data_IF_420128560661
#
_entry.id   IF_420128560661
#
_cell.length_a   1.000
_cell.length_b   1.000
_cell.length_c   1.000
_cell.angle_alpha   90.00
_cell.angle_beta   90.00
_cell.angle_gamma   90.00
#
_symmetry.space_group_name_H-M   'P 1'
#
loop_
_entity.id
_entity.type
_entity.pdbx_description
1 polymer ?
#
# COMPACT_ATOMS: atom_id res chain seq x y z
N UNK A 1 -16.18 -12.68 -9.75
CA UNK A 1 -16.04 -11.44 -10.71
C UNK A 1 -15.58 -10.00 -9.98
N UNK A 2 -16.33 -9.48 -8.51
CA UNK A 2 -15.94 -8.60 -8.17
C UNK A 2 -14.74 -8.07 -7.84
N UNK A 3 -14.00 -9.04 -7.26
CA UNK A 3 -12.21 -8.64 -6.72
C UNK A 3 -11.32 -8.51 -8.33
N UNK A 4 -12.24 -9.12 -8.77
CA UNK A 4 -11.12 -9.39 -10.72
C UNK A 4 -11.24 -8.31 -11.30
N UNK A 5 -12.45 -7.47 -11.07
CA UNK A 5 -12.63 -5.68 -11.41
C UNK A 5 -11.98 -5.01 -10.55
N UNK A 6 -12.11 -4.97 -9.43
CA UNK A 6 -11.42 -3.99 -8.44
C UNK A 6 -9.83 -3.88 -8.64
N UNK A 7 -9.24 -5.61 -8.70
CA UNK A 7 -7.84 -5.65 -9.50
C UNK A 7 -7.36 -5.22 -10.35
N UNK A 8 -8.30 -4.70 -11.40
CA UNK A 8 -7.80 -3.76 -12.67
C UNK A 8 -8.54 -2.35 -12.58
N UNK A 9 -9.32 -2.01 -12.25
CA UNK A 9 -10.05 -0.89 -12.25
C UNK A 9 -9.91 -0.04 -10.78
N UNK A 10 -9.90 0.92 -10.67
CA UNK A 10 -10.39 1.94 -9.50
C UNK A 10 -11.67 1.88 -9.18
N UNK A 11 -12.58 1.23 -8.33
CA UNK A 11 -13.85 1.64 -8.05
C UNK A 11 -14.41 2.92 -7.46
N UNK A 12 -15.57 3.45 -7.89
CA UNK A 12 -15.78 4.78 -7.35
C UNK A 12 -15.99 4.89 -6.07
N UNK A 13 -15.81 5.80 -5.09
CA UNK A 13 -16.06 5.68 -3.65
C UNK A 13 -17.52 5.74 -3.21
N UNK A 14 -18.17 5.89 -4.11
CA UNK A 14 -19.66 6.06 -3.46
C UNK A 14 -20.16 5.08 -3.99
N UNK A 15 -19.92 4.15 -4.61
CA UNK A 15 -20.29 2.63 -5.21
C UNK A 15 -19.64 2.18 -3.84
N UNK A 16 -18.58 2.07 -3.40
CA UNK A 16 -17.96 0.79 -2.43
C UNK A 16 -19.01 1.43 -1.23
N UNK A 17 -19.05 2.38 -0.60
CA UNK A 17 -19.83 2.82 0.06
C UNK A 17 -21.28 2.51 0.21
N UNK A 18 -21.82 2.53 -0.79
CA UNK A 18 -22.88 2.00 -0.84
C UNK A 18 -23.32 0.34 -1.01
N UNK A 19 -22.50 -0.67 -1.41
CA UNK A 19 -22.29 -1.97 -0.83
C UNK A 19 -21.85 -2.16 0.43
N UNK A 20 -21.02 -1.51 0.93
CA UNK A 20 -20.97 -1.47 2.35
C UNK A 20 -21.92 -1.31 3.25
N UNK A 21 -22.76 -0.01 2.71
CA UNK A 21 -24.07 -0.07 4.16
C UNK A 21 -24.80 -1.16 3.60
N UNK A 22 -24.94 -1.61 2.61
CA UNK A 22 -26.31 -2.70 2.59
C UNK A 22 -25.11 -4.41 3.22
N UNK A 23 -24.04 -4.77 2.97
CA UNK A 23 -23.09 -5.64 4.20
C UNK A 23 -23.54 -4.93 5.78
N UNK A 24 -23.47 -3.62 6.02
CA UNK A 24 -23.56 -3.13 7.14
C UNK A 24 -24.78 -3.13 7.82
N UNK A 25 -26.75 -3.05 6.57
CA UNK A 25 -27.25 -3.47 7.22
C UNK A 25 -27.90 -4.91 7.20
N UNK A 26 -27.30 -5.46 6.90
CA UNK A 26 -27.66 -7.32 6.63
C UNK A 26 -27.14 -7.75 7.30
N UNK A 27 -26.11 -7.40 8.55
CA UNK A 27 -25.44 -7.79 9.74
C UNK A 27 -25.98 -7.44 10.60
N UNK A 28 -26.87 -5.66 10.68
CA UNK A 28 -27.38 -5.78 11.86
C UNK A 28 -28.81 -5.95 11.96
N UNK A 29 -29.56 -5.98 10.86
CA UNK A 29 -30.89 -6.31 10.62
C UNK A 29 -31.88 -7.39 10.15
N UNK A 30 -30.92 -8.01 9.29
CA UNK A 30 -31.22 -9.24 8.55
C UNK A 30 -31.33 -9.39 7.62
N UNK A 31 -31.34 -7.67 6.79
CA UNK A 31 -31.96 -7.32 5.71
C UNK A 31 -31.34 -5.89 5.09
N UNK A 32 -30.91 -6.02 3.74
CA UNK A 32 -30.20 -5.21 3.19
C UNK A 32 -30.60 -3.56 2.74
N UNK A 33 -31.98 -3.47 3.17
CA UNK A 33 -32.92 -2.08 2.98
C UNK A 33 -33.18 -1.70 4.16
N UNK A 34 -32.96 -2.29 5.17
CA UNK A 34 -33.60 -2.09 6.56
C UNK A 34 -32.42 -1.78 7.54
N UNK A 35 -32.65 -0.53 7.72
CA UNK A 35 -31.72 0.46 8.39
C UNK A 35 -31.82 0.21 9.86
N UNK A 36 -30.73 -0.83 10.76
CA UNK A 36 -30.92 -1.16 12.22
C UNK A 36 -29.92 -0.25 13.14
N UNK A 37 -29.69 0.12 14.36
CA UNK A 37 -28.70 1.01 15.22
C UNK A 37 -27.54 0.16 14.72
N UNK A 38 -26.55 0.57 14.55
CA UNK A 38 -25.37 0.03 14.15
C UNK A 38 -24.96 0.42 15.69
N UNK A 39 -24.25 -0.86 16.30
CA UNK A 39 -23.75 -1.10 17.77
C UNK A 39 -22.01 -0.82 17.68
N UNK A 40 -21.36 -1.25 16.71
CA UNK A 40 -20.08 -1.34 16.58
C UNK A 40 -19.78 -0.49 15.38
N UNK A 41 -18.56 0.23 15.47
CA UNK A 41 -17.84 1.00 14.33
C UNK A 41 -17.57 -0.12 12.68
N UNK A 42 -17.88 0.34 11.86
CA UNK A 42 -17.22 -0.30 10.29
C UNK A 42 -15.99 -0.66 10.66
N UNK A 43 -15.07 -0.01 10.79
CA UNK A 43 -13.56 -0.15 10.47
C UNK A 43 -13.37 -1.54 11.81
N UNK A 44 -14.30 -1.53 13.07
CA UNK A 44 -13.67 -2.34 14.16
C UNK A 44 -14.42 -3.70 13.58
N UNK A 45 -15.55 -3.92 13.01
CA UNK A 45 -16.11 -4.85 12.44
C UNK A 45 -15.21 -4.99 11.00
N UNK A 46 -14.39 -5.15 10.49
CA UNK A 46 -13.76 -5.33 9.34
C UNK A 46 -12.41 -5.72 10.27
N UNK A 47 -11.88 -5.31 11.04
CA UNK A 47 -10.74 -6.05 12.06
C UNK A 47 -10.86 -7.37 11.97
N UNK A 48 -8.94 -7.66 12.04
CA UNK A 48 -9.35 -9.19 12.37
C UNK A 48 -10.12 -9.96 13.40
N UNK A 49 -10.27 -11.25 13.61
CA UNK A 49 -11.32 -12.10 14.60
C UNK A 49 -9.86 -11.87 16.02
N UNK A 50 -8.54 -12.10 16.10
CA UNK A 50 -7.59 -11.60 16.90
C UNK A 50 -7.39 -10.06 17.76
N UNK A 51 -8.24 -9.34 16.41
CA UNK A 51 -8.16 -7.89 16.87
C UNK A 51 -9.53 -7.47 17.29
N UNK A 52 -10.55 -8.04 17.39
CA UNK A 52 -12.02 -8.21 18.34
C UNK A 52 -12.74 -7.63 17.33
N UNK A 53 -12.40 -8.17 15.62
CA UNK A 53 -13.61 -7.74 15.14
C UNK A 53 -14.29 -9.22 14.26
N UNK A 54 -14.72 -8.94 13.08
CA UNK A 54 -15.35 -10.42 12.07
C UNK A 54 -14.48 -10.42 11.27
N UNK A 55 -14.01 -10.33 10.79
CA UNK A 55 -12.46 -10.81 9.80
C UNK A 55 -13.35 -10.06 8.46
N UNK A 56 -14.08 -9.07 8.26
CA UNK A 56 -15.10 -8.57 7.30
C UNK A 56 -14.03 -7.99 6.43
N UNK A 57 -13.95 -8.03 5.30
CA UNK A 57 -12.51 -7.14 4.21
C UNK A 57 -13.65 -6.21 4.04
N UNK A 58 -12.89 -4.92 4.25
CA UNK A 58 -13.44 -3.23 4.01
C UNK A 58 -13.26 -3.13 2.74
N UNK A 59 -13.94 -3.26 1.52
CA UNK A 59 -14.60 -3.42 0.14
C UNK A 59 -13.81 -1.69 0.14
N UNK A 60 -13.63 -0.72 0.45
CA UNK A 60 -13.07 0.21 0.25
C UNK A 60 -11.35 -0.18 1.08
N UNK A 61 -10.85 -0.38 1.46
CA UNK A 61 -9.56 -0.76 1.75
C UNK A 61 -9.25 -1.60 0.85
N UNK A 62 -9.84 -2.66 0.43
CA UNK A 62 -9.86 -3.95 -0.54
C UNK A 62 -9.17 -2.75 -1.88
N UNK A 63 -10.28 -1.81 -2.38
CA UNK A 63 -10.09 -0.68 -3.67
C UNK A 63 -8.89 -0.22 -3.69
N UNK A 64 -8.13 0.16 -2.87
CA UNK A 64 -7.19 0.98 -2.28
C UNK A 64 -5.64 0.05 -2.74
N UNK A 65 -5.47 -1.23 -1.82
CA UNK A 65 -5.18 -2.27 -1.94
C UNK A 65 -4.90 -2.63 -2.86
N UNK A 66 -5.89 -2.67 -4.05
CA UNK A 66 -5.54 -3.46 -5.33
C UNK A 66 -5.09 -2.26 -6.25
N UNK A 67 -5.39 -0.56 -6.03
CA UNK A 67 -4.51 0.03 -6.80
C UNK A 67 -3.08 0.03 -6.61
N UNK A 68 -2.74 0.39 -5.24
CA UNK A 68 -1.26 0.04 -4.94
C UNK A 68 -0.59 -1.59 -5.40
N UNK A 69 -1.37 -2.65 -5.86
CA UNK A 69 -0.80 -3.49 -5.93
C UNK A 69 -0.95 -3.17 -7.52
N UNK A 70 -1.71 -2.75 -8.48
CA UNK A 70 -1.71 -2.39 -9.79
C UNK A 70 -0.33 -1.21 -9.91
N UNK A 71 -0.05 -0.44 -9.23
CA UNK A 71 0.71 0.14 -9.27
C UNK A 71 2.17 0.04 -9.01
N UNK A 72 2.43 -0.90 -8.18
CA UNK A 72 3.41 -2.40 -7.90
C UNK A 72 3.65 -2.95 -9.39
N UNK A 73 2.79 -3.35 -10.10
CA UNK A 73 2.99 -4.30 -11.16
C UNK A 73 3.02 -3.72 -12.17
N UNK A 74 2.93 -2.23 -12.22
CA UNK A 74 3.39 -1.30 -13.10
C UNK A 74 4.86 -0.94 -13.08
N UNK A 75 5.83 -1.10 -11.94
CA UNK A 75 6.67 -1.08 -12.11
C UNK A 75 7.71 -2.40 -12.58
N UNK A 76 7.27 -3.80 -11.93
CA UNK A 76 7.49 -4.62 -11.56
C UNK A 76 7.46 -5.44 -12.93
N UNK A 77 6.43 -5.56 -13.92
CA UNK A 77 5.73 -6.43 -14.65
C UNK A 77 6.54 -5.90 -16.21
N UNK A 78 6.60 -7.14 -16.71
CA UNK A 78 6.82 -7.34 -17.87
C UNK A 78 6.04 -7.50 -19.07
N UNK A 79 5.08 -7.51 -18.58
CA UNK A 79 4.03 -7.82 -19.50
C UNK A 79 3.35 -5.87 -20.12
N UNK A 80 3.11 -6.23 -21.59
CA UNK A 80 2.62 -5.47 -22.53
C UNK A 80 2.01 -3.89 -22.09
N UNK A 81 1.03 -4.62 -21.28
CA UNK A 81 -0.05 -3.64 -20.19
C UNK A 81 1.18 -2.29 -19.44
N UNK A 82 1.93 -3.50 -18.86
CA UNK A 82 2.80 -1.96 -17.75
C UNK A 82 3.94 -1.58 -18.60
N UNK A 83 4.39 -2.16 -19.58
CA UNK A 83 5.62 -1.56 -20.38
C UNK A 83 4.77 -0.11 -21.00
N UNK A 84 3.19 -0.75 -21.90
CA UNK A 84 2.85 0.55 -22.74
C UNK A 84 2.30 1.69 -22.01
N UNK A 85 1.97 1.00 -20.83
CA UNK A 85 1.44 2.27 -19.29
C UNK A 85 2.73 2.84 -18.95
N UNK A 86 4.11 2.57 -18.59
CA UNK A 86 5.19 2.89 -18.37
C UNK A 86 5.66 4.05 -19.01
N UNK A 87 5.62 3.86 -20.49
CA UNK A 87 5.88 4.59 -21.45
C UNK A 87 5.22 5.62 -22.00
N UNK A 88 3.74 5.94 -21.34
CA UNK A 88 3.37 6.88 -21.51
C UNK A 88 3.39 7.81 -19.96
N UNK A 89 3.46 7.19 -18.92
CA UNK A 89 3.09 7.59 -17.70
C UNK A 89 4.88 7.93 -16.89
N UNK A 90 5.66 7.48 -17.10
CA UNK A 90 7.03 7.49 -16.54
C UNK A 90 8.21 8.27 -17.63
N UNK A 91 8.43 9.13 -17.49
CA UNK A 91 9.42 9.80 -18.18
C UNK A 91 10.44 10.34 -18.12
N UNK A 92 12.29 10.16 -18.27
CA UNK A 92 13.23 10.73 -17.61
C UNK A 92 13.26 9.69 -16.21
N UNK A 93 12.95 8.84 -15.93
CA UNK A 93 12.43 8.22 -14.76
C UNK A 93 11.55 9.18 -13.56
N UNK A 94 10.99 10.26 -13.95
CA UNK A 94 9.71 10.96 -13.52
C UNK A 94 8.53 10.56 -14.04
N UNK A 95 7.37 10.05 -12.98
CA UNK A 95 6.06 10.49 -13.09
C UNK A 95 5.51 11.87 -14.05
N UNK A 96 5.44 11.84 -14.57
CA UNK A 96 4.25 12.66 -15.61
C UNK A 96 3.34 13.71 -14.56
N UNK A 97 3.29 14.57 -14.59
CA UNK A 97 2.29 15.56 -13.90
C UNK A 97 0.86 16.33 -14.98
N UNK A 98 1.05 15.81 -16.03
CA UNK A 98 0.14 16.46 -16.74
C UNK A 98 -1.32 15.20 -16.70
N UNK A 99 -2.23 15.36 -17.06
CA UNK A 99 -3.50 14.33 -17.44
C UNK A 99 -3.35 13.39 -18.34
N UNK A 100 -3.27 11.79 -18.49
CA UNK A 100 -3.35 10.90 -19.18
C UNK A 100 -4.58 10.22 -18.80
N UNK A 101 -5.36 10.41 -19.90
CA UNK A 101 -6.64 9.37 -19.98
C UNK A 101 -6.32 8.23 -20.22
N UNK A 102 -6.80 6.98 -18.64
CA UNK A 102 -6.48 5.74 -18.64
C UNK A 102 -7.22 5.38 -17.56
N UNK A 103 -8.10 4.02 -17.74
CA UNK A 103 -8.96 3.19 -16.83
C UNK A 103 -8.22 3.40 -15.45
N UNK A 104 -6.73 2.56 -15.67
CA UNK A 104 -5.69 2.06 -15.11
C UNK A 104 -4.94 3.47 -14.28
N UNK A 105 -4.14 4.20 -14.55
CA UNK A 105 -3.39 4.89 -14.28
C UNK A 105 -4.16 5.69 -13.11
N UNK A 106 -5.42 5.85 -13.59
CA UNK A 106 -6.16 6.82 -12.17
C UNK A 106 -6.04 6.26 -10.99
N UNK A 107 -6.65 5.17 -11.14
CA UNK A 107 -5.93 4.41 -9.43
C UNK A 107 -4.69 4.57 -9.08
N UNK A 108 -3.38 3.62 -10.09
CA UNK A 108 -2.10 3.74 -9.73
C UNK A 108 -1.44 5.09 -9.39
N UNK A 109 -1.79 6.28 -10.23
CA UNK A 109 -1.97 7.42 -9.68
C UNK A 109 -1.53 7.92 -8.57
N UNK A 110 -2.76 7.24 -7.35
CA UNK A 110 -3.21 8.00 -5.92
C UNK A 110 -2.24 7.12 -5.41
N UNK A 111 -1.82 6.08 -6.12
CA UNK A 111 -0.82 5.38 -4.78
C UNK A 111 0.58 5.57 -5.15
N UNK A 112 1.20 6.16 -6.02
CA UNK A 112 2.53 6.25 -6.81
C UNK A 112 3.39 6.57 -5.42
N UNK A 113 3.31 8.09 -5.35
CA UNK A 113 3.75 8.20 -3.88
C UNK A 113 4.42 7.69 -2.33
N UNK A 114 2.56 6.92 -2.20
CA UNK A 114 2.92 6.21 -0.84
C UNK A 114 3.78 4.48 -1.38
N UNK A 115 3.83 4.37 -2.66
CA UNK A 115 4.42 2.93 -2.84
C UNK A 115 5.81 3.62 -2.86
N UNK A 116 6.07 4.41 -3.51
CA UNK A 116 7.85 4.74 -3.77
C UNK A 116 8.53 5.42 -2.17
N UNK A 117 7.52 5.90 -1.40
CA UNK A 117 7.70 5.75 -0.22
C UNK A 117 8.32 4.76 0.40
N UNK A 118 7.66 4.14 0.59
CA UNK A 118 7.48 2.23 1.19
C UNK A 118 8.40 1.35 0.54
N UNK A 119 8.97 1.49 -0.92
CA UNK A 119 10.23 0.87 -1.28
C UNK A 119 11.79 1.10 -1.37
N UNK A 120 11.94 0.29 -1.79
CA UNK A 120 13.71 0.47 -1.89
C UNK A 120 13.89 -0.40 -3.33
N UNK A 121 15.03 0.11 -3.83
CA UNK A 121 15.83 -0.37 -5.17
C UNK A 121 16.73 -1.22 -4.81
N UNK A 122 16.68 -2.49 -4.93
CA UNK A 122 17.81 -3.41 -5.11
C UNK A 122 18.42 -3.31 -6.84
N UNK A 123 19.95 -2.46 -6.53
CA UNK A 123 20.92 -2.10 -7.64
C UNK A 123 21.00 -3.50 -8.09
N UNK A 124 20.75 -3.64 -9.41
CA UNK A 124 21.32 -4.96 -10.12
C UNK A 124 22.42 -4.14 -11.76
N UNK A 125 21.68 -3.46 -12.87
CA UNK A 125 21.92 -2.92 -13.50
C UNK A 125 22.49 -1.44 -13.86
N UNK A 126 21.29 -1.20 -12.99
CA UNK A 126 21.40 0.43 -12.93
C UNK A 126 21.08 1.14 -13.87
N UNK A 127 19.94 0.85 -14.87
CA UNK A 127 19.48 1.02 -15.70
C UNK A 127 17.92 1.68 -15.94
N UNK A 128 17.27 1.33 -15.03
CA UNK A 128 16.07 1.93 -14.28
C UNK A 128 16.51 3.06 -13.55
N UNK A 129 17.06 2.38 -12.64
CA UNK A 129 17.64 3.63 -11.26
C UNK A 129 18.02 4.55 -11.60
N UNK A 130 16.99 5.93 -11.25
CA UNK A 130 17.64 6.86 -10.85
C UNK A 130 18.65 7.57 -9.79
N UNK A 131 19.77 7.74 -10.16
CA UNK A 131 21.00 7.82 -8.78
C UNK A 131 20.77 9.01 -7.40
N UNK A 132 19.69 9.82 -7.91
CA UNK A 132 19.47 10.55 -7.03
C UNK A 132 18.00 10.57 -6.06
N UNK A 133 17.08 10.31 -7.33
CA UNK A 133 15.79 10.54 -7.21
C UNK A 133 15.15 9.23 -6.33
N UNK A 134 15.75 8.03 -6.63
CA UNK A 134 15.28 6.77 -5.95
C UNK A 134 16.11 6.54 -4.93
N UNK A 135 15.30 5.98 -4.23
CA UNK A 135 15.85 5.17 -2.89
C UNK A 135 16.67 3.84 -3.43
N UNK A 136 18.08 3.73 -3.16
CA UNK A 136 18.80 2.42 -3.22
C UNK A 136 20.26 2.09 -2.64
N UNK A 137 19.93 3.49 -1.83
CA UNK A 137 20.81 3.33 -0.25
C UNK A 137 20.12 3.48 1.19
N UNK A 138 19.36 3.46 0.94
CA UNK A 138 18.49 3.67 2.11
C UNK A 138 17.67 4.82 2.43
N UNK A 139 17.72 6.20 2.21
CA UNK A 139 17.59 7.29 1.20
C UNK A 139 18.00 7.52 0.26
N UNK A 140 16.89 8.96 -0.18
CA UNK A 140 17.19 9.45 -1.75
C UNK A 140 18.22 10.69 -0.88
N UNK A 141 19.32 10.70 -2.18
CA UNK A 141 20.17 11.17 -2.36
C UNK A 141 20.27 12.95 -2.51
N UNK A 142 19.13 13.17 -2.92
CA UNK A 142 18.93 14.46 -3.02
C UNK A 142 18.31 14.89 -1.57
N UNK A 143 17.65 14.38 -0.71
CA UNK A 143 17.08 15.05 0.70
C UNK A 143 18.63 14.71 1.92
N UNK A 144 19.28 13.75 1.35
CA UNK A 144 20.53 13.29 1.87
C UNK A 144 22.00 14.83 1.87
N UNK A 145 21.75 14.93 0.81
CA UNK A 145 22.68 16.42 0.27
C UNK A 145 21.69 17.44 -0.04
N UNK A 146 21.14 17.37 0.27
CA UNK A 146 20.22 18.98 -0.03
C UNK A 146 20.51 19.45 -1.73
N UNK A 147 20.42 18.88 -2.25
CA UNK A 147 20.69 18.69 -4.22
C UNK A 147 19.49 19.89 -4.04
N UNK A 148 20.47 21.13 -4.70
CA UNK A 148 19.13 22.16 -5.95
C UNK A 148 18.75 21.10 -6.53
N UNK A 149 17.06 21.59 -7.41
CA UNK A 149 16.62 21.68 -8.93
C UNK A 149 17.62 21.99 -9.70
N UNK A 150 18.73 22.32 -9.86
CA UNK A 150 19.39 23.24 -10.90
C UNK A 150 20.90 22.26 -11.13
N UNK A 151 21.27 21.99 -9.89
CA UNK A 151 22.48 21.04 -9.87
C UNK A 151 21.89 19.78 -10.43
N UNK A 152 20.81 19.22 -9.76
CA UNK A 152 20.18 18.16 -10.26
C UNK A 152 19.78 17.67 -11.46
N UNK A 153 19.50 18.80 -11.92
CA UNK A 153 19.36 19.03 -14.02
C UNK A 153 20.75 18.58 -14.45
N UNK A 154 22.23 19.40 -13.80
CA UNK A 154 23.17 19.15 -14.51
C UNK A 154 23.98 17.62 -14.13
N UNK A 155 23.55 16.59 -13.62
CA UNK A 155 24.21 15.57 -12.58
C UNK A 155 23.33 14.47 -13.82
N UNK A 156 24.62 13.62 -14.00
CA UNK A 156 24.01 12.20 -14.79
C UNK A 156 22.57 11.77 -13.76
N UNK A 157 21.43 11.27 -14.28
CA UNK A 157 20.42 10.84 -13.69
C UNK A 157 20.58 9.20 -13.29
N UNK A 158 20.91 8.24 -14.88
CA UNK A 158 20.64 7.28 -14.10
C UNK A 158 21.87 6.70 -13.53
N UNK A 159 21.33 5.35 -12.99
CA UNK A 159 22.47 5.31 -12.28
C UNK A 159 23.69 4.15 -12.47
N UNK A 160 23.38 3.37 -13.62
CA UNK A 160 24.16 3.07 -15.17
C UNK A 160 25.31 3.71 -15.15
N UNK A 161 25.40 5.20 -14.99
CA UNK A 161 26.53 5.71 -15.38
C UNK A 161 27.56 6.12 -14.57
N UNK A 162 27.07 5.86 -13.53
CA UNK A 162 28.35 5.87 -12.30
C UNK A 162 28.69 4.30 -11.80
N UNK A 163 28.47 3.05 -12.55
CA UNK A 163 28.76 2.17 -12.37
C UNK A 163 29.60 1.38 -13.47
N UNK A 164 30.81 0.88 -13.37
CA UNK A 164 31.87 0.06 -14.69
C UNK A 164 32.23 -0.96 -14.04
N UNK A 165 31.93 -2.42 -15.29
CA UNK A 165 32.80 -3.72 -14.10
C UNK A 165 32.04 -4.04 -13.39
N UNK A 166 30.74 -4.04 -12.59
CA UNK A 166 30.48 -4.27 -11.68
C UNK A 166 31.03 -3.60 -10.37
N UNK A 167 31.60 -2.58 -10.31
CA UNK A 167 32.02 -1.47 -9.24
C UNK A 167 31.60 0.19 -9.46
N UNK A 168 31.50 0.42 -8.36
CA UNK A 168 31.18 2.40 -8.30
C UNK A 168 32.37 2.85 -8.97
N UNK A 169 31.69 3.67 -9.82
CA UNK A 169 32.84 4.24 -10.73
C UNK A 169 32.22 5.97 -10.49
N UNK A 170 32.25 6.40 -9.53
CA UNK A 170 31.88 8.10 -9.39
C UNK A 170 32.97 9.15 -9.67
N UNK A 171 32.54 9.99 -10.63
CA UNK A 171 33.17 10.83 -11.38
C UNK A 171 34.22 11.66 -9.92
N UNK A 172 35.84 12.65 -9.84
CA UNK A 172 36.06 13.28 -8.91
C UNK A 172 35.82 14.21 -8.89
N UNK A 173 34.71 15.14 -9.67
CA UNK A 173 34.41 16.17 -9.84
C UNK A 173 33.04 15.91 -8.61
N UNK A 174 32.11 14.44 -8.53
CA UNK A 174 30.77 14.74 -8.25
C UNK A 174 31.16 13.90 -6.24
N UNK A 175 32.66 13.48 -6.35
CA UNK A 175 33.18 13.00 -5.24
C UNK A 175 34.10 14.09 -4.22
N UNK A 176 33.95 15.05 -5.04
CA UNK A 176 34.47 16.71 -4.76
C UNK A 176 33.11 17.49 -4.18
N UNK A 177 31.84 17.30 -4.89
CA UNK A 177 30.96 17.77 -4.04
C UNK A 177 30.01 17.11 -2.78
N UNK A 178 29.83 15.57 -3.01
CA UNK A 178 29.31 14.81 -2.15
C UNK A 178 30.58 13.69 -1.89
N UNK A 179 31.62 14.17 -0.72
CA UNK A 179 32.50 12.95 -0.26
C UNK A 179 32.38 11.94 0.33
N UNK A 180 30.50 11.71 1.07
CA UNK A 180 30.45 10.63 1.88
C UNK A 180 30.03 9.63 0.63
N UNK A 181 29.34 10.67 -0.92
CA UNK A 181 28.86 8.86 -1.67
C UNK A 181 29.23 7.31 -1.95
N UNK A 182 30.41 8.10 -1.97
CA UNK A 182 31.59 6.82 -1.86
C UNK A 182 31.28 5.36 -0.56
N UNK A 183 30.83 5.84 0.30
CA UNK A 183 30.52 5.23 1.69
C UNK A 183 29.32 4.83 1.47
N UNK A 184 28.10 5.76 1.18
CA UNK A 184 26.79 5.32 0.78
C UNK A 184 26.92 3.82 -0.56
N UNK A 185 27.65 4.21 -1.16
CA UNK A 185 27.53 3.53 -2.19
C UNK A 185 28.14 2.06 -1.98
N UNK A 186 29.52 1.83 -1.05
CA UNK A 186 29.97 0.86 -0.66
C UNK A 186 29.56 0.20 0.15
N UNK A 187 28.28 0.55 0.64
CA UNK A 187 26.99 -0.10 1.38
C UNK A 187 26.36 -1.14 0.63
N UNK A 188 26.05 -0.85 -0.72
CA UNK A 188 25.50 -1.55 -1.37
C UNK A 188 26.11 -1.95 -2.64
N UNK A 189 26.24 -3.99 -2.36
CA UNK A 189 26.13 -4.48 -3.07
C UNK A 189 25.91 -4.76 -4.54
N UNK A 190 26.96 -4.31 -5.54
CA UNK A 190 26.66 -4.67 -7.06
C UNK A 190 26.74 -5.92 -7.22
N UNK A 191 25.60 -7.05 -7.91
CA UNK A 191 25.48 -8.13 -8.40
C UNK A 191 27.09 -8.00 -9.62
N UNK A 192 27.78 -9.40 -9.14
CA UNK A 192 28.94 -9.76 -10.22
C UNK A 192 28.25 -10.31 -11.60
N UNK A 193 26.85 -10.10 -11.92
CA UNK A 193 26.05 -10.68 -13.20
C UNK A 193 25.19 -9.51 -13.51
N UNK A 194 24.63 -9.38 -14.92
CA UNK A 194 23.90 -8.84 -15.47
C UNK A 194 22.46 -9.14 -14.59
N UNK A 195 22.24 -8.88 -13.92
CA UNK A 195 20.69 -8.21 -13.16
C UNK A 195 19.64 -7.79 -13.12
N UNK A 196 18.79 -7.56 -13.86
CA UNK A 196 17.91 -6.15 -13.90
C UNK A 196 17.74 -5.88 -12.33
N UNK A 197 17.64 -4.21 -12.55
CA UNK A 197 17.43 -3.90 -11.11
C UNK A 197 15.91 -4.17 -10.76
N UNK A 198 15.74 -4.23 -9.34
CA UNK A 198 14.29 -4.71 -8.88
C UNK A 198 13.84 -3.45 -7.90
N UNK A 199 12.40 -3.25 -7.48
CA UNK A 199 11.56 -2.50 -6.82
C UNK A 199 11.50 -3.76 -5.04
N UNK A 200 11.58 -3.10 -4.19
CA UNK A 200 11.41 -3.92 -2.58
C UNK A 200 10.91 -3.17 -2.05
N UNK A 201 9.66 -4.11 -1.32
CA UNK A 201 8.42 -3.72 -0.59
C UNK A 201 9.32 -3.59 0.78
N UNK A 202 9.06 -2.39 1.64
CA UNK A 202 9.82 -2.78 2.91
C UNK A 202 9.33 -3.49 3.85
N UNK A 203 7.96 -3.36 3.77
CA UNK A 203 7.40 -4.04 4.76
C UNK A 203 6.93 -5.55 4.09
N UNK A 204 7.39 -6.39 3.63
CA UNK A 204 7.99 -7.29 3.17
C UNK A 204 8.82 -8.83 3.38
N UNK A 205 8.99 -9.63 3.85
CA UNK A 205 9.98 -10.78 3.89
C UNK A 205 11.13 -11.16 2.92
N UNK A 206 10.28 -11.36 1.23
CA UNK A 206 10.39 -11.48 0.19
C UNK A 206 10.90 -10.41 -0.87
N UNK A 207 10.57 -9.07 -0.20
CA UNK A 207 10.32 -7.44 -0.98
C UNK A 207 9.06 -7.61 -2.25
N UNK A 208 8.34 -8.32 -2.25
CA UNK A 208 7.36 -8.71 -2.91
C UNK A 208 6.35 -7.90 -2.62
N UNK A 209 5.66 -7.11 -2.98
CA UNK A 209 3.89 -6.59 -2.49
C UNK A 209 3.01 -7.50 -3.28
N UNK A 210 2.35 -8.54 -2.11
CA UNK A 210 1.15 -9.16 -2.52
C UNK A 210 -0.15 -8.05 -2.43
N UNK A 211 -1.28 -8.71 -2.86
CA UNK A 211 -2.49 -7.90 -2.97
C UNK A 211 -2.57 -8.07 -1.13
N UNK A 212 -2.67 -9.44 -0.74
CA UNK A 212 -2.64 -9.31 1.30
C UNK A 212 -2.00 -8.02 1.62
N UNK A 213 -0.91 -7.93 1.75
CA UNK A 213 0.30 -7.35 2.10
C UNK A 213 -0.42 -5.79 1.79
N UNK A 214 -0.43 -5.52 1.10
CA UNK A 214 -1.24 -4.35 -0.06
C UNK A 214 -2.26 -3.87 1.15
N UNK A 215 -3.35 -4.96 1.27
CA UNK A 215 -4.48 -5.10 2.15
C UNK A 215 -4.12 -4.83 3.62
N UNK A 216 -3.12 -5.04 4.15
CA UNK A 216 -2.96 -5.24 5.83
C UNK A 216 -1.62 -3.72 6.02
N UNK A 217 -1.52 -3.25 4.96
CA UNK A 217 -0.51 -1.94 5.02
C UNK A 217 -1.99 -1.07 4.84
N UNK A 218 -2.76 -1.05 3.95
CA UNK A 218 -4.25 -0.07 3.99
C UNK A 218 -4.76 -0.18 5.13
N UNK A 219 -5.52 -1.42 5.57
CA UNK A 219 -6.51 -1.68 6.76
C UNK A 219 -5.96 -0.85 7.88
N UNK A 220 -6.84 -0.65 9.11
CA UNK A 220 -6.40 -0.06 10.22
C UNK A 220 -6.52 -1.49 11.29
N UNK A 221 -5.30 -1.22 11.85
CA UNK A 221 -5.09 -2.24 13.12
C UNK A 221 -5.51 -2.01 13.82
N UNK A 222 -5.86 -2.90 15.10
CA UNK A 222 -6.15 -2.84 16.53
C UNK A 222 -5.37 -3.51 17.30
N UNK A 223 -5.48 -3.13 18.66
CA UNK A 223 -5.16 -4.23 19.91
C UNK A 223 -5.58 -5.20 19.96
N UNK A 224 -4.34 -6.43 20.14
CA UNK A 224 -4.93 -7.43 19.83
C UNK A 224 -6.02 -7.84 20.98
N UNK A 225 -6.86 -8.75 21.09
CA UNK A 225 -7.69 -8.95 22.47
C UNK A 225 -7.75 -10.70 22.85
N UNK A 226 -7.36 -10.76 24.30
CA UNK A 226 -7.47 -12.26 24.22
C UNK A 226 -8.52 -12.93 24.25
N UNK A 227 -9.79 -12.55 24.70
CA UNK A 227 -10.91 -12.82 24.72
C UNK A 227 -11.44 -13.43 23.11
N UNK A 228 -10.71 -13.05 22.26
CA UNK A 228 -10.96 -13.76 20.77
C UNK A 228 -11.20 -15.04 20.18
N UNK A 229 -10.33 -15.42 20.63
CA UNK A 229 -10.12 -17.33 20.69
C UNK A 229 -11.21 -17.86 21.29
N UNK A 230 -11.63 -17.39 22.63
CA UNK A 230 -12.69 -17.62 22.98
C UNK A 230 -14.33 -18.06 22.61
N UNK A 231 -14.47 -16.77 22.01
CA UNK A 231 -15.63 -16.69 21.14
C UNK A 231 -15.56 -17.17 20.10
N UNK A 232 -14.94 -17.20 19.06
CA UNK A 232 -14.68 -17.56 17.43
C UNK A 232 -14.69 -19.28 17.42
N UNK A 233 -14.84 -19.83 18.54
CA UNK A 233 -14.77 -21.72 19.01
C UNK A 233 -15.80 -22.09 18.10
N UNK A 234 -15.01 -23.22 17.22
CA UNK A 234 -16.73 -24.19 16.38
C UNK A 234 -17.64 -24.62 17.00
N UNK A 235 -17.62 -24.59 17.89
CA UNK A 235 -18.54 -25.54 19.24
C UNK A 235 -19.44 -24.11 19.34
N UNK A 236 -19.16 -22.83 19.24
CA UNK A 236 -19.86 -21.82 19.70
C UNK A 236 -20.85 -20.99 18.56
N UNK A 237 -22.41 -21.40 18.43
CA UNK A 237 -23.01 -21.30 17.47
C UNK A 237 -22.87 -19.68 16.86
N UNK A 238 -23.26 -19.36 16.03
CA UNK A 238 -22.31 -18.03 15.32
C UNK A 238 -23.27 -16.76 16.02
N UNK A 239 -24.28 -17.15 16.15
CA UNK A 239 -25.72 -16.13 16.56
C UNK A 239 -25.40 -15.79 18.16
N UNK A 240 -24.46 -16.78 18.50
CA UNK A 240 -24.11 -16.60 20.34
C UNK A 240 -23.09 -15.96 20.25
N UNK A 241 -21.87 -16.29 19.37
CA UNK A 241 -20.76 -15.99 19.14
C UNK A 241 -20.80 -14.00 18.99
N UNK A 242 -21.92 -13.71 17.91
CA UNK A 242 -21.90 -12.60 17.72
C UNK A 242 -23.09 -11.61 19.18
N UNK A 243 -23.44 -12.48 20.20
CA UNK A 243 -24.07 -11.74 21.00
C UNK A 243 -22.84 -11.43 21.89
N UNK A 244 -21.68 -12.42 22.69
CA UNK A 244 -20.36 -12.45 23.41
C UNK A 244 -20.20 -11.33 23.08
N UNK A 245 -19.49 -11.54 21.86
CA UNK A 245 -18.61 -10.38 20.61
C UNK A 245 -18.94 -8.96 21.16
N UNK A 246 -20.50 -8.43 20.79
CA UNK A 246 -20.58 -7.30 21.05
C UNK A 246 -21.19 -6.91 23.01
N UNK A 247 -20.83 -7.77 24.12
CA UNK A 247 -20.98 -7.78 25.42
C UNK A 247 -19.37 -7.61 25.90
N UNK A 248 -18.68 -7.92 25.11
CA UNK A 248 -16.85 -8.04 25.15
C UNK A 248 -16.55 -6.65 24.61
N UNK A 249 -17.59 -6.10 23.87
CA UNK A 249 -17.12 -4.37 23.06
C UNK A 249 -17.63 -3.22 24.02
N UNK A 250 -18.88 -3.77 25.25
CA UNK A 250 -19.62 -3.29 25.60
C UNK A 250 -20.46 -2.74 24.13
N UNK A 251 -20.78 -2.97 23.87
CA UNK A 251 -22.04 -2.50 22.55
C UNK A 251 -23.50 -3.44 22.05
N UNK A 252 -23.08 -4.24 23.10
CA UNK A 252 -25.02 -4.30 23.59
C UNK A 252 -26.16 -2.89 24.11
N UNK A 253 -27.50 -3.35 23.69
CA UNK A 253 -28.63 -2.57 23.26
C UNK A 253 -28.99 -2.36 24.73
N UNK A 254 -28.33 -1.84 25.75
CA UNK A 254 -28.58 -1.92 27.30
C UNK A 254 -29.52 -0.68 27.15
N UNK A 255 -30.20 -0.27 28.28
CA UNK A 255 -30.67 1.28 28.40
C UNK A 255 -29.72 1.75 28.60
N UNK A 256 -28.37 2.21 29.54
CA UNK A 256 -27.80 2.80 29.34
C UNK A 256 -26.91 3.27 28.19
N UNK A 257 -26.75 2.41 27.33
CA UNK A 257 -25.65 2.48 25.79
C UNK A 257 -27.03 2.93 24.95
N UNK A 258 -28.23 2.50 24.81
CA UNK A 258 -29.07 3.51 23.93
C UNK A 258 -28.88 4.58 24.69
N UNK A 259 -29.27 5.27 25.54
CA UNK A 259 -29.35 6.74 26.11
C UNK A 259 -27.59 7.64 25.87
N UNK A 260 -26.83 6.66 26.07
CA UNK A 260 -25.60 7.35 25.27
C UNK A 260 -25.61 7.97 24.13
N UNK A 261 -26.30 6.96 23.37
CA UNK A 261 -26.21 7.18 21.71
C UNK A 261 -27.35 8.22 21.53
N UNK A 262 -28.19 8.74 22.91
CA UNK A 262 -29.46 10.34 22.31
C UNK A 262 -30.72 9.00 22.44
N UNK A 263 -30.98 7.46 22.53
CA UNK A 263 -32.13 7.53 22.29
C UNK A 263 -32.88 7.71 23.79
N UNK A 264 -34.39 8.56 23.64
CA UNK A 264 -34.72 8.58 25.09
C UNK A 264 -35.47 7.28 25.24
N UNK A 265 -35.51 6.40 26.44
CA UNK A 265 -35.71 5.42 27.00
C UNK A 265 -36.91 5.38 27.85
#
# INVERSE_FOLDING_TARGET
MLIHTMSIYSWPISLLREMERWIKNFIWSGDIHKKKMVTVAWKKVCADYDEGGLGIRSLVCLNAASNMKICWDLFQSEEQWAQVLRSRVIRNSTCIHHHVYSSIWSGAKTEFQNLIDNSNWLVGDGDTINCWLDNWCGETLVDLFDIDSQQLNMLPKKLRNYMQNFNWCFPDDILSLFPDMRLLASKVTIPKHCIRDKLIWKHSNNGELTLQDAYKFKKTNFPKVNWAKHIWSPDIPPSKALLVWRFMLNKLPTDDNLMNKGCNL
#
